data_IF_774088598752
#
_entry.id   IF_774088598752
#
_cell.length_a   1.000
_cell.length_b   1.000
_cell.length_c   1.000
_cell.angle_alpha   90.00
_cell.angle_beta   90.00
_cell.angle_gamma   90.00
#
_symmetry.space_group_name_H-M   'P 1'
#
loop_
_entity.id
_entity.type
_entity.pdbx_description
1 polymer ?
#
# COMPACT_ATOMS: atom_id res chain seq x y z
N UNK A 1 -17.00 -0.48 -2.52
CA UNK A 1 -17.15 -1.86 -2.09
C UNK A 1 -17.75 -1.62 -3.60
N UNK A 2 -19.75 -1.22 -3.44
CA UNK A 2 -20.60 -1.12 -4.45
C UNK A 2 -20.10 -0.91 -5.93
N UNK A 3 -19.22 0.23 -5.92
CA UNK A 3 -18.99 0.42 -7.70
C UNK A 3 -18.25 -0.37 -7.85
N UNK A 4 -17.06 -0.60 -7.74
CA UNK A 4 -16.33 -1.64 -7.67
C UNK A 4 -16.54 -2.88 -8.57
N UNK A 5 -17.48 -4.01 -7.39
CA UNK A 5 -18.60 -4.32 -7.58
C UNK A 5 -19.06 -4.63 -9.29
N UNK A 6 -20.45 -2.85 -9.35
CA UNK A 6 -20.69 -2.81 -10.16
C UNK A 6 -19.63 -2.49 -11.55
N UNK A 7 -18.14 -1.90 -11.30
CA UNK A 7 -17.89 -1.60 -12.38
C UNK A 7 -16.73 -3.49 -13.07
N UNK A 8 -16.44 -4.53 -12.02
CA UNK A 8 -15.84 -5.52 -12.06
C UNK A 8 -17.00 -6.34 -13.24
N UNK A 9 -18.69 -6.04 -12.82
CA UNK A 9 -19.57 -6.85 -13.72
C UNK A 9 -19.53 -6.04 -14.99
N UNK A 10 -19.59 -4.65 -15.45
CA UNK A 10 -19.66 -3.48 -16.61
C UNK A 10 -18.13 -4.40 -17.85
N UNK A 11 -16.76 -3.79 -16.98
CA UNK A 11 -15.96 -3.76 -17.54
C UNK A 11 -14.92 -4.78 -17.20
N UNK A 12 -15.52 -5.55 -16.28
CA UNK A 12 -14.32 -6.70 -16.38
C UNK A 12 -14.41 -7.82 -17.44
N UNK A 13 -13.56 -8.63 -17.49
CA UNK A 13 -13.97 -9.91 -18.28
C UNK A 13 -12.06 -10.47 -17.46
N UNK A 14 -12.15 -11.95 -18.75
CA UNK A 14 -10.99 -12.53 -18.34
C UNK A 14 -9.17 -12.06 -18.66
N UNK A 15 -9.05 -11.01 -18.75
CA UNK A 15 -7.93 -9.83 -18.61
C UNK A 15 -8.14 -8.78 -17.74
N UNK A 16 -9.14 -7.94 -17.67
CA UNK A 16 -9.34 -6.72 -16.73
C UNK A 16 -10.08 -7.57 -15.71
N UNK A 17 -9.59 -7.18 -14.15
CA UNK A 17 -10.05 -7.70 -13.05
C UNK A 17 -10.09 -5.94 -12.38
N UNK A 18 -11.26 -6.13 -11.25
CA UNK A 18 -11.50 -4.77 -10.19
C UNK A 18 -11.23 -5.53 -9.23
N UNK A 19 -10.81 -5.18 -8.40
CA UNK A 19 -10.47 -5.67 -6.68
C UNK A 19 -11.02 -4.56 -5.75
N UNK A 20 -11.25 -4.93 -5.07
CA UNK A 20 -11.78 -3.92 -3.84
C UNK A 20 -10.68 -3.75 -2.67
N UNK A 21 -10.48 -2.98 -2.44
CA UNK A 21 -9.38 -2.07 -1.47
C UNK A 21 -10.22 -1.16 -0.34
N UNK A 22 -9.21 -0.73 0.90
CA UNK A 22 -10.27 0.35 1.50
C UNK A 22 -10.27 1.65 0.91
N UNK A 23 -11.69 2.68 1.08
CA UNK A 23 -11.83 4.11 0.46
C UNK A 23 -11.39 3.36 -0.79
N UNK A 24 -10.96 4.71 -1.66
CA UNK A 24 -10.49 5.03 -3.02
C UNK A 24 -9.43 3.85 -3.01
N UNK A 25 -8.67 3.26 -2.52
CA UNK A 25 -7.61 2.71 -2.94
C UNK A 25 -8.32 1.39 -3.61
N UNK A 26 -8.68 1.11 -4.80
CA UNK A 26 -8.87 -0.42 -5.28
C UNK A 26 -7.96 -0.90 -6.41
N UNK A 27 -7.64 -2.37 -6.78
CA UNK A 27 -6.76 -2.97 -7.31
C UNK A 27 -7.52 -2.88 -8.95
N UNK A 28 -6.92 -2.48 -9.91
CA UNK A 28 -6.97 -2.81 -11.34
C UNK A 28 -6.01 -3.94 -11.69
N UNK A 29 -6.46 -5.21 -12.08
CA UNK A 29 -4.94 -6.12 -13.11
C UNK A 29 -6.12 -5.94 -14.31
N UNK A 30 -4.50 -6.13 -14.89
CA UNK A 30 -4.94 -6.34 -16.42
C UNK A 30 -3.83 -7.31 -16.16
N UNK A 31 -3.87 -8.31 -17.18
CA UNK A 31 -3.69 -9.65 -17.72
C UNK A 31 -2.62 -9.47 -18.67
N UNK A 32 -1.00 -10.11 -18.58
CA UNK A 32 -0.31 -9.67 -19.52
C UNK A 32 -0.66 -8.03 -20.60
N UNK A 33 -0.73 -7.35 -19.13
CA UNK A 33 -0.85 -5.58 -19.36
C UNK A 33 0.92 -5.27 -19.30
N UNK A 34 1.07 -4.41 -20.11
CA UNK A 34 2.66 -3.74 -20.02
C UNK A 34 2.40 -2.49 -18.85
N UNK A 35 3.68 -2.86 -17.81
CA UNK A 35 3.78 -1.25 -17.33
C UNK A 35 4.51 -0.05 -17.89
N UNK A 36 5.05 -0.51 -19.03
CA UNK A 36 5.61 0.97 -19.65
C UNK A 36 4.59 2.02 -19.60
N UNK A 37 4.14 2.40 -19.10
CA UNK A 37 3.15 3.45 -19.35
C UNK A 37 3.12 4.68 -18.25
N UNK A 38 2.75 5.78 -18.53
CA UNK A 38 2.94 7.00 -17.94
C UNK A 38 1.67 7.41 -17.33
N UNK A 39 1.53 6.91 -16.16
CA UNK A 39 0.28 7.57 -15.44
C UNK A 39 0.58 8.29 -13.88
N UNK A 40 -0.61 9.60 -14.33
CA UNK A 40 -0.33 10.99 -13.27
C UNK A 40 -0.80 10.51 -12.44
N UNK A 41 -0.50 10.10 -10.89
CA UNK A 41 -1.00 10.65 -9.91
C UNK A 41 -2.38 11.79 -9.42
N UNK A 42 -3.78 11.17 -9.26
CA UNK A 42 -4.51 12.51 -9.04
C UNK A 42 -4.24 13.54 -8.39
N UNK A 43 -3.68 13.07 -7.18
CA UNK A 43 -3.16 13.89 -6.39
C UNK A 43 -2.47 15.47 -6.51
N UNK A 44 -1.25 14.90 -7.33
CA UNK A 44 -0.44 15.77 -7.80
C UNK A 44 -0.48 16.86 -9.25
N UNK A 45 -2.00 16.63 -9.41
CA UNK A 45 -2.85 17.45 -10.69
C UNK A 45 -4.12 18.09 -10.27
N UNK A 46 -4.36 18.37 -8.72
CA UNK A 46 -5.98 19.08 -8.72
C UNK A 46 -6.62 19.80 -9.70
N UNK A 47 -7.45 20.04 -9.50
CA UNK A 47 -8.12 21.23 -10.30
C UNK A 47 -7.58 21.07 -12.00
N UNK A 48 -6.82 20.01 -12.45
CA UNK A 48 -6.66 19.94 -13.79
C UNK A 48 -7.43 19.14 -14.83
N UNK A 49 -7.32 20.18 -15.91
CA UNK A 49 -8.30 18.93 -17.38
C UNK A 49 -8.40 17.90 -16.71
N UNK A 50 -8.81 16.55 -17.30
CA UNK A 50 -8.33 15.13 -16.94
C UNK A 50 -7.89 14.50 -18.56
N UNK A 51 -8.10 15.26 -19.73
CA UNK A 51 -8.29 14.32 -21.00
C UNK A 51 -6.57 14.55 -21.41
N UNK A 52 -5.76 15.90 -20.96
CA UNK A 52 -4.41 15.47 -21.41
C UNK A 52 -3.65 14.66 -20.40
N UNK A 53 -4.11 14.14 -19.19
CA UNK A 53 -3.34 13.27 -18.20
C UNK A 53 -3.85 12.02 -18.67
N UNK A 54 -4.35 12.16 -19.58
CA UNK A 54 -4.78 10.57 -19.80
C UNK A 54 -3.62 9.58 -20.45
N UNK A 55 -3.75 7.87 -20.19
CA UNK A 55 -2.25 7.35 -19.82
C UNK A 55 -1.80 6.99 -21.15
N UNK A 56 -0.37 7.11 -20.60
CA UNK A 56 0.44 7.27 -22.37
C UNK A 56 1.37 6.03 -22.04
N UNK A 57 1.72 5.72 -23.45
CA UNK A 57 2.67 4.74 -23.37
C UNK A 57 4.70 5.55 -23.20
N UNK A 58 5.68 4.88 -22.44
CA UNK A 58 6.38 5.48 -22.38
C UNK A 58 7.35 4.63 -23.49
N UNK A 59 8.66 5.29 -23.74
CA UNK A 59 9.32 4.81 -24.70
C UNK A 59 10.87 3.86 -23.97
N UNK A 60 10.86 3.68 -23.08
CA UNK A 60 11.85 3.13 -21.69
C UNK A 60 12.00 1.97 -22.58
N UNK A 61 13.56 1.65 -22.56
CA UNK A 61 13.85 0.54 -22.85
C UNK A 61 13.86 -0.28 -21.83
N UNK A 62 13.08 -1.24 -21.86
CA UNK A 62 13.31 -2.42 -20.26
C UNK A 62 14.74 -2.97 -20.33
N UNK A 63 15.05 -2.62 -19.08
CA UNK A 63 16.49 -2.89 -18.07
C UNK A 63 16.61 -4.28 -18.34
N UNK A 64 17.83 -4.99 -18.17
CA UNK A 64 17.93 -5.98 -18.60
C UNK A 64 17.46 -7.04 -17.61
N UNK A 65 17.11 -6.79 -16.21
CA UNK A 65 16.81 -7.41 -14.97
C UNK A 65 14.69 -7.27 -15.36
N UNK A 66 14.57 -5.83 -16.44
CA UNK A 66 12.91 -6.24 -16.55
C UNK A 66 12.77 -7.36 -17.71
N UNK A 67 13.25 -7.68 -18.47
CA UNK A 67 13.40 -8.36 -19.88
C UNK A 67 13.26 -10.14 -19.05
N UNK A 68 14.82 -10.38 -18.39
CA UNK A 68 14.66 -11.20 -17.05
C UNK A 68 13.02 -11.89 -16.85
N UNK A 69 12.18 -10.81 -15.72
CA UNK A 69 11.21 -11.03 -15.18
C UNK A 69 10.20 -11.34 -16.25
N UNK A 70 10.12 -10.37 -17.46
CA UNK A 70 8.76 -11.15 -18.24
C UNK A 70 9.14 -12.51 -18.98
N UNK A 71 10.27 -13.69 -19.03
CA UNK A 71 11.09 -15.07 -19.51
C UNK A 71 10.79 -15.83 -18.89
N UNK A 72 11.02 -15.40 -17.41
CA UNK A 72 10.48 -16.09 -16.27
C UNK A 72 9.13 -16.29 -15.68
N UNK A 73 8.31 -15.57 -16.25
CA UNK A 73 6.61 -15.72 -16.27
C UNK A 73 6.22 -16.90 -16.79
N UNK A 74 6.88 -17.62 -17.39
CA UNK A 74 6.16 -18.61 -18.21
C UNK A 74 6.95 -20.19 -17.49
N UNK A 75 7.39 -20.08 -16.05
CA UNK A 75 8.12 -21.57 -15.73
C UNK A 75 8.19 -21.99 -13.99
N UNK A 76 7.30 -20.94 -13.47
CA UNK A 76 7.05 -21.17 -11.89
C UNK A 76 5.78 -20.70 -11.40
N UNK A 77 4.83 -21.91 -11.96
CA UNK A 77 3.39 -22.22 -11.38
C UNK A 77 3.59 -23.44 -10.05
N UNK A 78 4.27 -23.13 -9.48
CA UNK A 78 4.53 -24.78 -8.56
C UNK A 78 5.15 -23.82 -6.94
N UNK A 79 4.68 -23.12 -6.50
CA UNK A 79 4.60 -22.84 -5.20
C UNK A 79 3.80 -21.67 -4.73
N UNK A 80 2.77 -22.04 -4.11
CA UNK A 80 2.02 -21.39 -3.37
C UNK A 80 0.51 -20.83 -4.39
N UNK A 81 -0.16 -22.07 -4.84
CA UNK A 81 -0.75 -21.84 -5.46
C UNK A 81 -2.71 -22.32 -4.41
N UNK A 82 -3.60 -21.47 -4.24
CA UNK A 82 -4.95 -21.67 -4.10
C UNK A 82 -5.31 -21.34 -5.50
N UNK A 83 -5.71 -22.28 -6.12
CA UNK A 83 -6.56 -22.56 -7.96
C UNK A 83 -7.22 -21.64 -8.23
N UNK A 84 -6.55 -20.70 -8.78
CA UNK A 84 -7.43 -19.76 -9.98
C UNK A 84 -7.19 -20.60 -11.16
N UNK A 85 -8.16 -21.30 -11.05
CA UNK A 85 -8.47 -22.06 -12.38
C UNK A 85 -8.38 -21.32 -13.48
N UNK A 86 -7.67 -21.77 -14.81
CA UNK A 86 -7.61 -20.78 -15.80
C UNK A 86 -6.30 -20.46 -16.41
N UNK A 87 -5.10 -20.88 -16.74
CA UNK A 87 -4.04 -20.19 -17.53
C UNK A 87 -4.89 -19.98 -18.71
N UNK A 88 -5.29 -19.03 -19.21
CA UNK A 88 -5.87 -18.22 -20.30
C UNK A 88 -4.60 -17.65 -20.96
N UNK A 89 -4.06 -18.65 -22.10
CA UNK A 89 -2.74 -17.99 -22.44
C UNK A 89 -3.02 -16.55 -23.38
N UNK A 90 -3.65 -15.53 -22.72
CA UNK A 90 -3.79 -14.20 -23.04
C UNK A 90 -2.23 -13.82 -23.51
N UNK A 91 -2.49 -13.31 -24.90
CA UNK A 91 -1.28 -12.63 -25.81
C UNK A 91 -0.85 -11.39 -24.54
N UNK A 92 0.54 -10.99 -24.50
CA UNK A 92 1.08 -9.85 -23.58
C UNK A 92 0.52 -8.42 -24.93
N UNK A 93 0.20 -7.24 -24.45
CA UNK A 93 -0.21 -6.45 -24.29
C UNK A 93 1.02 -5.69 -24.37
N UNK A 94 1.35 -4.56 -26.14
CA UNK A 94 2.29 -3.83 -26.00
C UNK A 94 1.86 -2.45 -24.86
N UNK A 95 3.27 -1.69 -24.64
CA UNK A 95 2.99 -0.33 -23.81
C UNK A 95 1.17 0.48 -24.42
N UNK A 96 1.45 0.54 -25.67
CA UNK A 96 0.10 1.29 -26.13
C UNK A 96 -0.65 1.05 -25.99
N UNK A 97 -1.18 -0.36 -26.55
CA UNK A 97 -1.89 -1.12 -26.09
C UNK A 97 -2.88 -1.56 -24.94
N UNK A 98 -1.50 -1.27 -23.84
CA UNK A 98 -1.92 -1.13 -22.19
C UNK A 98 -2.76 0.47 -21.94
N UNK A 99 -2.16 1.08 -22.82
CA UNK A 99 -2.41 2.69 -22.43
C UNK A 99 -3.88 2.97 -23.01
N UNK A 100 -4.10 2.59 -24.52
CA UNK A 100 -5.07 2.16 -24.80
C UNK A 100 -6.49 1.84 -24.06
N UNK A 101 -6.00 0.84 -23.46
CA UNK A 101 -7.33 -0.08 -22.59
C UNK A 101 -7.65 0.74 -21.11
N UNK A 102 -6.39 0.92 -20.56
CA UNK A 102 -6.68 1.84 -19.65
C UNK A 102 -7.55 3.37 -19.62
N UNK A 103 -7.18 3.55 -20.85
CA UNK A 103 -8.09 4.73 -21.38
C UNK A 103 -9.72 4.77 -21.79
N UNK A 104 -9.92 3.63 -22.63
CA UNK A 104 -10.72 3.08 -22.62
C UNK A 104 -11.68 2.73 -20.65
N UNK A 105 -11.33 2.29 -20.86
CA UNK A 105 -11.49 1.95 -19.37
C UNK A 105 -11.92 3.10 -18.30
N UNK A 106 -11.10 4.16 -18.20
CA UNK A 106 -11.60 5.23 -17.27
C UNK A 106 -12.90 6.07 -18.26
N UNK A 107 -12.80 5.99 -19.94
CA UNK A 107 -13.83 7.04 -20.07
C UNK A 107 -14.97 6.05 -19.72
N UNK A 108 -15.16 4.75 -20.54
CA UNK A 108 -16.46 4.00 -20.06
C UNK A 108 -16.68 3.89 -18.33
N UNK A 109 -16.11 3.71 -17.21
CA UNK A 109 -16.20 4.11 -15.85
C UNK A 109 -17.11 5.45 -15.89
N UNK A 110 -16.95 6.43 -16.28
CA UNK A 110 -17.69 7.88 -16.55
C UNK A 110 -18.97 7.71 -16.78
N UNK A 111 -19.00 6.98 -17.92
CA UNK A 111 -20.54 6.96 -18.45
C UNK A 111 -21.45 5.48 -17.68
N UNK A 112 -20.93 5.04 -17.13
CA UNK A 112 -21.33 4.29 -16.21
C UNK A 112 -21.58 4.51 -14.48
N UNK A 113 -20.51 4.96 -14.53
CA UNK A 113 -20.80 5.75 -12.76
C UNK A 113 -22.07 6.85 -12.76
N UNK A 114 -21.92 7.64 -14.06
CA UNK A 114 -22.69 8.64 -14.10
C UNK A 114 -24.35 8.94 -13.49
N UNK A 115 -24.55 7.79 -13.73
CA UNK A 115 -26.25 7.21 -13.42
C UNK A 115 -26.33 6.54 -12.12
N UNK A 116 -24.89 6.18 -11.92
CA UNK A 116 -25.42 4.90 -10.81
C UNK A 116 -26.10 5.44 -9.71
N UNK A 117 -27.07 4.45 -9.04
CA UNK A 117 -28.01 4.84 -8.16
C UNK A 117 -27.44 5.54 -6.36
N UNK A 118 -26.37 5.14 -6.16
CA UNK A 118 -25.48 4.97 -4.74
C UNK A 118 -25.03 6.69 -5.51
N UNK A 119 -23.96 7.03 -6.46
CA UNK A 119 -23.74 8.64 -6.84
C UNK A 119 -24.79 9.70 -6.95
N UNK A 120 -25.97 8.88 -7.40
CA UNK A 120 -27.92 10.12 -7.25
C UNK A 120 -28.20 10.08 -5.80
N UNK A 121 -27.70 8.87 -4.90
CA UNK A 121 -28.11 9.37 -3.48
C UNK A 121 -26.99 10.17 -2.97
N UNK A 122 -26.08 10.37 -3.16
CA UNK A 122 -24.84 11.11 -2.67
C UNK A 122 -24.84 12.45 -2.67
N UNK A 123 -25.19 12.21 -4.54
CA UNK A 123 -25.59 14.12 -4.85
C UNK A 123 -26.49 14.66 -3.92
N UNK A 124 -27.46 13.88 -4.46
CA UNK A 124 -28.99 14.55 -3.20
C UNK A 124 -28.65 14.72 -1.73
N UNK A 125 -27.87 14.31 -1.43
CA UNK A 125 -27.17 14.58 -0.38
C UNK A 125 -25.94 15.63 0.00
N UNK A 126 -25.48 16.34 -0.95
CA UNK A 126 -24.47 17.31 -0.83
C UNK A 126 -23.44 16.86 -0.85
N UNK A 127 -23.03 15.46 -1.12
CA UNK A 127 -21.96 14.88 -1.43
C UNK A 127 -21.17 14.58 -2.91
N UNK A 128 -20.00 14.94 -3.12
CA UNK A 128 -19.24 14.35 -4.31
C UNK A 128 -19.74 13.09 -5.21
N UNK A 129 -19.72 12.87 -5.87
CA UNK A 129 -20.08 11.08 -6.54
C UNK A 129 -18.34 10.70 -7.07
N UNK A 130 -18.55 9.44 -6.93
CA UNK A 130 -17.14 8.63 -7.28
C UNK A 130 -17.59 8.60 -9.04
N UNK A 131 -17.12 9.47 -10.09
CA UNK A 131 -17.30 9.78 -11.17
C UNK A 131 -16.41 9.26 -12.54
N UNK A 132 -15.69 8.85 -11.62
CA UNK A 132 -14.45 8.04 -12.83
C UNK A 132 -13.58 7.01 -11.92
N UNK A 133 -12.86 6.00 -12.84
CA UNK A 133 -11.41 5.20 -11.88
C UNK A 133 -10.55 6.14 -12.55
N UNK A 134 -9.37 6.05 -12.37
CA UNK A 134 -8.16 6.77 -12.34
C UNK A 134 -7.07 6.00 -11.86
N UNK A 135 -6.66 4.81 -12.66
CA UNK A 135 -5.46 4.28 -12.47
C UNK A 135 -3.99 4.75 -12.38
N UNK A 136 -3.03 4.54 -11.17
CA UNK A 136 -1.64 4.96 -11.27
C UNK A 136 -1.17 4.18 -10.34
N UNK A 137 0.05 4.37 -10.66
CA UNK A 137 1.29 3.28 -10.33
C UNK A 137 1.22 2.16 -10.78
N UNK A 138 1.51 2.20 -11.96
CA UNK A 138 1.57 1.13 -13.07
C UNK A 138 2.87 0.00 -12.14
N UNK A 139 2.61 -1.58 -11.99
CA UNK A 139 4.20 -2.42 -11.99
C UNK A 139 3.37 -3.95 -12.50
N UNK A 140 4.30 -4.72 -12.08
CA UNK A 140 4.30 -6.00 -11.98
C UNK A 140 4.15 -6.88 -10.60
N UNK A 141 3.63 -7.89 -10.40
CA UNK A 141 3.88 -8.68 -9.17
C UNK A 141 5.35 -9.09 -9.11
N UNK A 142 5.44 -8.27 -7.37
CA UNK A 142 6.79 -8.23 -7.30
C UNK A 142 7.03 -9.89 -6.96
N UNK A 143 8.59 -10.07 -7.46
CA UNK A 143 9.47 -11.20 -7.00
C UNK A 143 10.24 -10.75 -6.09
N UNK A 144 9.80 -11.30 -4.51
CA UNK A 144 9.91 -10.41 -3.38
C UNK A 144 10.97 -12.25 -2.46
N UNK A 145 11.72 -11.70 -1.69
CA UNK A 145 12.13 -12.76 -1.09
C UNK A 145 11.30 -13.14 -0.07
N UNK A 146 11.16 -13.91 0.66
CA UNK A 146 10.73 -14.54 1.98
C UNK A 146 11.69 -13.70 3.24
N UNK A 147 11.07 -13.01 4.14
CA UNK A 147 12.13 -12.46 4.89
C UNK A 147 12.88 -13.31 5.67
N UNK A 148 12.31 -14.63 6.33
CA UNK A 148 13.25 -16.30 6.54
C UNK A 148 14.25 -16.67 5.42
N UNK A 149 13.86 -16.74 4.33
CA UNK A 149 14.65 -16.90 2.96
C UNK A 149 16.07 -15.70 3.17
N UNK A 150 16.00 -14.89 3.40
CA UNK A 150 17.15 -13.44 3.56
C UNK A 150 17.56 -13.45 4.99
N UNK A 151 16.89 -13.36 6.05
CA UNK A 151 17.67 -13.36 7.48
C UNK A 151 16.74 -15.00 8.23
N UNK A 152 17.44 -16.10 8.24
CA UNK A 152 17.47 -17.30 8.34
C UNK A 152 16.84 -17.36 9.87
N UNK A 153 17.35 -16.42 10.93
CA UNK A 153 17.08 -16.48 12.17
C UNK A 153 15.45 -15.90 12.36
N UNK A 154 14.96 -14.86 11.28
CA UNK A 154 13.51 -14.50 11.68
C UNK A 154 13.01 -16.03 10.99
N UNK A 155 12.54 -16.93 11.51
CA UNK A 155 11.04 -17.97 11.58
C UNK A 155 9.98 -17.67 11.39
N UNK A 156 9.35 -16.73 11.89
CA UNK A 156 8.57 -16.55 11.88
C UNK A 156 8.25 -15.01 12.36
N UNK A 157 6.91 -14.15 11.79
CA UNK A 157 7.10 -13.01 11.41
C UNK A 157 5.56 -12.24 11.10
N UNK A 158 5.47 -11.33 11.88
CA UNK A 158 3.85 -10.59 11.14
C UNK A 158 3.63 -9.14 11.43
N UNK A 159 2.88 -8.92 10.66
CA UNK A 159 2.48 -7.30 10.20
C UNK A 159 1.25 -7.09 10.43
N UNK A 160 1.03 -5.56 10.98
CA UNK A 160 0.00 -4.89 11.73
C UNK A 160 -0.02 -3.57 10.80
N UNK A 161 -0.97 -3.44 9.94
CA UNK A 161 -0.92 -2.22 9.28
C UNK A 161 -2.53 -2.01 8.95
N UNK A 162 -3.09 -0.66 8.86
CA UNK A 162 -4.29 -0.74 8.01
C UNK A 162 -4.42 -0.55 6.69
N UNK A 163 -3.16 -0.47 6.15
CA UNK A 163 -3.02 -0.40 4.93
C UNK A 163 -2.68 -1.25 4.13
N UNK A 164 -3.52 -1.34 2.52
CA UNK A 164 -3.17 -2.49 2.00
C UNK A 164 -1.69 -2.67 1.29
N UNK A 165 -1.13 -1.82 0.95
CA UNK A 165 -0.10 -1.39 0.12
C UNK A 165 1.17 -2.21 1.14
N UNK A 166 0.90 -2.01 2.87
CA UNK A 166 1.49 -2.69 3.69
C UNK A 166 1.72 -3.81 4.07
N UNK A 167 0.04 -4.43 3.77
CA UNK A 167 -0.26 -5.52 4.42
C UNK A 167 -0.01 -6.70 2.90
N UNK A 168 -0.02 -5.96 1.49
CA UNK A 168 0.97 -6.79 0.53
C UNK A 168 2.06 -7.16 0.60
N UNK A 169 2.91 -5.98 1.29
CA UNK A 169 4.26 -6.44 1.36
C UNK A 169 4.46 -7.33 2.23
N UNK A 170 3.89 -7.25 3.25
CA UNK A 170 3.69 -8.70 4.57
C UNK A 170 3.39 -9.99 3.97
N UNK A 171 2.36 -10.29 2.88
CA UNK A 171 2.30 -11.42 2.42
C UNK A 171 3.10 -11.43 1.76
N UNK A 172 4.00 -11.28 0.90
CA UNK A 172 4.74 -11.17 -0.32
C UNK A 172 6.47 -11.50 0.52
N UNK A 173 6.49 -10.74 1.99
CA UNK A 173 7.73 -11.07 2.39
C UNK A 173 7.14 -12.58 3.74
N UNK A 174 6.22 -13.30 3.37
CA UNK A 174 5.27 -14.33 4.04
C UNK A 174 5.73 -13.89 5.69
N UNK A 175 5.12 -13.22 5.89
CA UNK A 175 4.63 -12.43 7.32
C UNK A 175 3.14 -12.79 7.28
N UNK A 176 2.68 -13.33 8.34
CA UNK A 176 1.42 -12.96 9.03
C UNK A 176 0.83 -11.52 9.28
N UNK A 177 -0.40 -11.32 8.61
CA UNK A 177 -1.08 -10.24 8.88
C UNK A 177 -2.06 -10.41 10.05
N UNK A 178 -1.91 -9.29 10.44
CA UNK A 178 -2.98 -9.07 11.87
C UNK A 178 -4.18 -8.12 12.03
N UNK A 179 -4.87 -8.74 11.93
CA UNK A 179 -6.11 -7.94 11.95
C UNK A 179 -6.05 -7.21 12.93
N UNK A 180 -6.61 -5.82 13.58
CA UNK A 180 -6.63 -5.14 14.59
C UNK A 180 -7.81 -4.18 14.42
N UNK A 181 -8.81 -3.95 15.66
CA UNK A 181 -9.92 -3.70 16.00
C UNK A 181 -9.94 -2.39 16.20
N UNK A 182 -10.56 -1.37 15.50
CA UNK A 182 -10.23 0.13 14.81
C UNK A 182 -8.83 0.89 14.40
N UNK A 183 -8.12 -0.11 14.10
CA UNK A 183 -6.77 -0.19 13.11
C UNK A 183 -7.37 0.94 12.00
N UNK A 184 -7.08 1.82 11.58
CA UNK A 184 -7.43 3.07 10.84
C UNK A 184 -5.62 3.50 9.78
N UNK A 185 -5.60 4.06 9.21
CA UNK A 185 -4.84 4.83 8.28
C UNK A 185 -4.75 6.32 9.05
N UNK A 186 -5.62 6.71 9.39
CA UNK A 186 -5.79 7.89 9.53
C UNK A 186 -5.56 8.52 11.50
N UNK A 187 -5.14 9.39 11.80
CA UNK A 187 -4.70 9.58 13.20
C UNK A 187 -6.00 8.91 14.53
N UNK A 188 -7.18 9.08 14.31
CA UNK A 188 -8.38 8.51 14.18
C UNK A 188 -7.37 7.08 15.02
N UNK A 189 -6.44 6.66 14.36
CA UNK A 189 -6.47 4.49 14.75
C UNK A 189 -6.22 4.08 16.01
N UNK A 190 -6.97 3.01 16.38
CA UNK A 190 -6.57 3.18 17.61
C UNK A 190 -5.52 1.70 18.06
N UNK A 191 -4.59 3.14 18.42
CA UNK A 191 -3.23 2.59 18.80
C UNK A 191 -2.88 1.63 20.26
N UNK A 192 -3.69 1.62 21.17
CA UNK A 192 -3.70 0.38 22.02
C UNK A 192 -4.22 -1.02 21.17
N UNK A 193 -4.86 -1.05 20.64
CA UNK A 193 -4.85 -2.10 20.34
C UNK A 193 -4.23 -2.95 19.22
N UNK A 194 -3.65 -2.04 18.29
CA UNK A 194 -2.38 -2.03 17.40
C UNK A 194 -1.54 -2.53 18.42
N UNK A 195 -0.88 -1.77 19.59
CA UNK A 195 0.48 -2.28 20.39
C UNK A 195 -0.07 -3.97 21.27
N UNK A 196 -1.10 -3.48 21.71
CA UNK A 196 -1.82 -4.97 22.17
C UNK A 196 -1.06 -6.39 21.22
N UNK A 197 -2.02 -6.03 20.14
CA UNK A 197 -1.73 -6.62 19.42
C UNK A 197 -0.36 -7.70 18.87
N UNK A 198 0.71 -6.58 18.51
CA UNK A 198 2.43 -6.53 19.21
C UNK A 198 2.99 -7.17 20.06
N UNK A 199 2.38 -6.99 21.11
CA UNK A 199 2.82 -7.35 22.01
C UNK A 199 2.33 -8.71 22.03
N UNK A 200 1.02 -9.64 21.82
CA UNK A 200 0.91 -10.97 22.11
C UNK A 200 1.70 -11.53 20.65
N UNK A 201 1.53 -10.84 19.55
CA UNK A 201 2.45 -11.34 18.43
C UNK A 201 4.11 -11.26 18.81
N UNK A 202 4.65 -10.85 19.38
CA UNK A 202 5.78 -10.99 19.92
C UNK A 202 6.11 -12.17 20.83
N UNK A 203 5.34 -12.53 21.67
CA UNK A 203 5.53 -13.92 22.23
C UNK A 203 5.46 -15.34 21.37
N UNK A 204 5.27 -15.16 20.49
CA UNK A 204 5.69 -16.00 19.49
C UNK A 204 6.39 -16.29 18.25
N UNK A 205 6.09 -14.96 17.69
CA UNK A 205 6.93 -14.37 16.53
C UNK A 205 8.09 -13.65 16.85
N UNK A 206 9.23 -14.05 15.81
CA UNK A 206 10.47 -13.51 16.28
C UNK A 206 10.93 -12.28 15.29
N UNK A 207 9.83 -11.56 14.57
CA UNK A 207 9.44 -10.21 13.64
C UNK A 207 7.98 -9.47 14.01
N UNK A 208 7.73 -8.75 14.30
CA UNK A 208 6.81 -7.69 14.39
C UNK A 208 6.72 -6.75 13.41
N UNK A 209 6.41 -6.29 12.53
CA UNK A 209 6.31 -5.04 11.44
C UNK A 209 5.17 -4.48 11.88
N UNK A 210 5.12 -3.22 12.82
CA UNK A 210 3.83 -2.52 13.12
C UNK A 210 3.42 -1.33 12.42
N UNK A 211 3.03 -1.03 11.58
CA UNK A 211 2.67 0.11 10.95
C UNK A 211 1.61 1.42 10.96
N UNK A 212 2.13 2.04 11.21
CA UNK A 212 0.81 3.71 11.95
C UNK A 212 1.34 4.59 11.00
N UNK A 213 0.02 5.15 10.49
CA UNK A 213 0.32 6.07 8.86
C UNK A 213 0.23 7.88 9.27
N UNK A 214 -0.87 7.52 10.90
CA UNK A 214 -1.24 8.90 11.43
C UNK A 214 -0.93 10.18 10.82
N UNK A 215 1.19 10.19 10.86
CA UNK A 215 1.99 11.23 10.50
C UNK A 215 2.08 11.43 9.30
N UNK A 216 1.85 10.97 8.45
CA UNK A 216 1.64 11.23 7.22
C UNK A 216 0.90 11.64 6.32
N UNK A 217 -0.91 11.38 6.94
CA UNK A 217 -1.80 11.89 6.79
C UNK A 217 -1.87 13.13 7.00
N UNK A 218 -1.01 13.49 8.48
CA UNK A 218 -1.53 14.89 8.77
C UNK A 218 -0.52 15.94 7.82
N UNK A 219 0.87 15.49 7.56
CA UNK A 219 1.51 16.02 6.72
C UNK A 219 1.05 16.34 5.27
N UNK A 220 0.08 15.87 4.70
CA UNK A 220 -0.44 15.41 3.73
C UNK A 220 -1.49 16.57 3.98
N UNK A 221 -2.15 16.86 5.23
CA UNK A 221 -3.04 17.63 5.26
C UNK A 221 -2.57 19.16 5.17
N UNK A 222 -1.45 19.14 5.45
CA UNK A 222 -0.75 20.77 5.82
C UNK A 222 -1.04 21.34 7.30
N UNK A 223 -1.40 19.92 8.08
CA UNK A 223 -1.79 20.43 9.38
C UNK A 223 -1.08 20.26 10.38
N UNK A 224 -0.18 21.10 11.30
CA UNK A 224 1.17 21.15 11.65
C UNK A 224 0.45 20.65 13.48
N UNK A 225 -0.26 21.26 13.90
CA UNK A 225 -0.73 21.04 15.02
C UNK A 225 -1.10 19.51 15.59
N UNK A 226 -1.86 18.65 14.25
CA UNK A 226 -2.16 17.48 13.80
C UNK A 226 -1.15 16.42 13.77
N UNK A 227 -0.31 17.28 13.27
CA UNK A 227 1.21 16.62 12.98
C UNK A 227 2.19 16.52 14.00
N UNK A 228 2.53 16.95 15.15
CA UNK A 228 2.85 16.88 16.34
C UNK A 228 2.22 16.26 17.28
N UNK A 229 0.45 16.25 16.93
CA UNK A 229 -0.50 15.61 18.07
C UNK A 229 0.21 13.77 17.89
N UNK A 230 0.16 13.87 16.35
CA UNK A 230 0.22 12.35 15.56
C UNK A 230 1.64 11.98 16.17
N UNK A 231 2.53 12.37 16.32
CA UNK A 231 3.76 12.10 16.81
C UNK A 231 3.86 11.92 18.35
N UNK A 232 3.60 12.92 19.11
CA UNK A 232 2.90 12.38 20.29
C UNK A 232 2.41 11.58 20.93
N UNK A 233 1.42 10.77 20.35
CA UNK A 233 0.96 9.91 20.05
C UNK A 233 1.43 8.58 19.41
N UNK A 234 2.63 8.16 19.32
CA UNK A 234 3.21 7.78 18.70
C UNK A 234 4.17 7.10 19.62
N UNK A 235 4.88 7.94 20.10
CA UNK A 235 5.47 7.99 21.19
C UNK A 235 5.29 7.93 22.53
N UNK A 236 3.83 8.26 23.12
CA UNK A 236 3.17 8.10 24.68
C UNK A 236 2.09 6.60 24.34
N UNK A 237 2.24 6.54 23.18
CA UNK A 237 0.62 5.45 22.94
C UNK A 237 0.65 4.39 22.30
N UNK A 238 2.67 4.11 21.52
CA UNK A 238 3.03 3.68 20.65
C UNK A 238 4.23 2.77 20.94
N UNK A 239 5.28 3.84 20.84
CA UNK A 239 6.77 3.08 21.44
C UNK A 239 7.10 3.43 23.12
N UNK A 240 6.44 3.87 23.82
CA UNK A 240 6.47 3.81 25.12
C UNK A 240 6.00 2.96 26.10
N UNK A 241 4.99 2.65 25.42
CA UNK A 241 3.55 1.37 25.76
C UNK A 241 4.63 0.16 25.66
N UNK A 242 4.95 -0.36 24.27
CA UNK A 242 5.84 -1.22 23.79
C UNK A 242 7.31 -1.72 25.04
N UNK A 243 8.43 -0.23 24.58
CA UNK A 243 9.25 0.21 25.33
C UNK A 243 9.50 -0.69 26.87
N UNK A 244 8.23 0.11 27.62
CA UNK A 244 8.04 -0.55 29.22
C UNK A 244 7.00 -2.20 29.22
N UNK A 245 6.89 -2.24 28.06
CA UNK A 245 6.23 -3.95 28.20
C UNK A 245 7.70 -4.98 28.23
N UNK A 246 8.30 -4.48 27.26
CA UNK A 246 9.35 -5.32 26.72
C UNK A 246 10.42 -4.90 27.23
N UNK A 247 10.97 -4.18 27.55
CA UNK A 247 12.26 -3.61 28.60
C UNK A 247 13.13 -4.76 29.66
N UNK A 248 12.24 -5.57 30.49
CA UNK A 248 12.62 -6.22 31.19
C UNK A 248 12.24 -8.01 30.61
N UNK A 249 11.56 -8.21 29.64
CA UNK A 249 11.73 -9.33 29.17
C UNK A 249 12.57 -10.36 29.45
N UNK A 250 12.57 -11.86 29.82
CA UNK A 250 13.70 -12.64 29.66
C UNK A 250 14.62 -12.68 28.60
N UNK A 251 13.54 -12.91 26.95
CA UNK A 251 13.78 -12.85 26.42
C UNK A 251 14.12 -11.40 25.60
N UNK A 252 15.28 -11.10 25.23
CA UNK A 252 15.53 -9.46 24.46
C UNK A 252 14.88 -9.55 23.54
N UNK A 253 14.36 -8.16 23.66
CA UNK A 253 13.74 -7.33 22.61
C UNK A 253 14.06 -6.27 22.03
N UNK A 254 14.80 -6.57 20.26
CA UNK A 254 15.34 -4.85 19.53
C UNK A 254 13.90 -4.01 19.58
N UNK A 255 14.31 -2.80 19.43
CA UNK A 255 13.01 -1.91 18.88
C UNK A 255 13.26 -1.04 17.96
N UNK A 256 13.22 -1.44 16.49
CA UNK A 256 13.76 -0.01 15.88
C UNK A 256 12.38 0.97 15.01
N UNK A 257 12.69 2.13 15.31
CA UNK A 257 11.57 3.17 15.11
C UNK A 257 12.01 3.89 13.94
N UNK A 258 11.18 4.42 13.28
CA UNK A 258 11.68 4.99 11.90
C UNK A 258 10.40 5.37 10.96
N UNK A 259 10.44 6.71 10.45
CA UNK A 259 9.78 6.43 9.25
C UNK A 259 10.14 5.96 8.15
N UNK A 260 9.35 5.67 6.91
CA UNK A 260 9.76 5.52 5.59
C UNK A 260 9.80 6.71 4.73
N UNK A 261 9.65 7.70 4.47
CA UNK A 261 9.95 9.25 3.81
C UNK A 261 9.21 10.25 5.00
N UNK A 262 10.06 11.31 4.76
CA UNK A 262 9.44 12.88 5.26
C UNK A 262 7.87 13.11 4.79
N UNK A 263 6.80 13.48 5.65
CA UNK A 263 6.06 14.30 4.59
C UNK A 263 5.64 15.90 5.62
N UNK A 264 6.10 16.90 4.96
CA UNK A 264 6.99 17.96 5.41
C UNK A 264 5.07 18.43 5.32
N UNK A 265 4.58 19.14 6.43
CA UNK A 265 3.23 19.93 6.03
C UNK A 265 3.38 21.38 5.10
N UNK A 266 4.20 21.66 4.86
CA UNK A 266 4.66 22.86 4.28
C UNK A 266 4.33 22.50 2.76
N UNK A 267 4.77 21.32 1.99
CA UNK A 267 4.76 20.67 0.60
C UNK A 267 3.62 19.90 0.76
N UNK A 268 3.22 19.43 1.89
CA UNK A 268 1.87 17.97 1.70
C UNK A 268 1.86 17.01 1.04
N UNK A 269 3.40 16.82 0.42
CA UNK A 269 3.98 15.56 -0.22
C UNK A 269 5.26 15.33 0.16
N UNK A 270 5.33 13.71 -0.31
CA UNK A 270 6.83 12.88 0.27
C UNK A 270 8.00 13.78 -0.81
N UNK A 271 9.02 13.94 0.34
CA UNK A 271 10.50 14.02 0.28
C UNK A 271 11.70 12.92 0.13
N UNK A 272 12.76 13.59 -0.35
CA UNK A 272 13.86 12.17 0.08
C UNK A 272 14.88 12.84 0.69
N UNK A 273 14.36 13.48 1.38
CA UNK A 273 15.63 13.67 2.47
C UNK A 273 16.15 12.78 3.80
N UNK A 274 16.98 12.60 4.30
CA UNK A 274 17.01 11.33 4.98
C UNK A 274 16.47 11.40 6.44
N UNK A 275 16.02 10.10 6.52
CA UNK A 275 14.94 9.90 7.76
C UNK A 275 15.89 9.66 9.33
N UNK A 276 14.79 10.35 10.29
CA UNK A 276 15.94 9.87 11.33
C UNK A 276 15.35 8.23 11.66
N UNK A 277 15.96 7.88 12.72
CA UNK A 277 16.04 6.34 12.81
C UNK A 277 16.18 5.71 14.19
N UNK A 278 15.68 5.08 14.94
CA UNK A 278 15.74 5.23 15.98
C UNK A 278 16.01 3.32 16.44
N UNK A 279 17.03 2.91 17.26
CA UNK A 279 17.26 1.49 17.47
C UNK A 279 17.98 1.16 18.98
N UNK A 280 16.64 0.77 19.87
CA UNK A 280 16.90 0.19 21.04
C UNK A 280 17.05 -1.22 21.46
N UNK A 281 17.85 -1.63 22.20
CA UNK A 281 17.98 -3.30 22.23
C UNK A 281 18.87 -3.25 23.88
N UNK A 282 18.20 -4.10 24.72
CA UNK A 282 18.54 -4.29 26.59
C UNK A 282 20.29 -4.22 25.82
N UNK A 283 20.69 -3.58 26.87
CA UNK A 283 22.72 -3.20 27.50
C UNK A 283 23.35 -2.36 25.98
N UNK A 284 22.34 -1.87 25.01
CA UNK A 284 24.07 -1.24 24.08
C UNK A 284 23.35 0.49 25.02
N UNK A 285 24.55 0.68 25.29
CA UNK A 285 25.16 2.37 24.99
C UNK A 285 24.59 3.26 24.20
N UNK A 286 23.94 4.18 24.55
CA UNK A 286 23.76 5.42 23.45
C UNK A 286 24.77 6.07 22.92
N UNK A 287 24.62 6.26 21.74
CA UNK A 287 25.56 6.79 20.89
C UNK A 287 25.26 8.34 20.90
N UNK A 288 26.38 9.08 20.62
CA UNK A 288 26.35 10.66 20.44
C UNK A 288 25.49 11.32 19.54
N UNK A 289 24.66 10.55 19.13
CA UNK A 289 23.51 10.96 17.72
C UNK A 289 22.80 11.56 18.50
N UNK A 290 22.67 12.87 18.13
CA UNK A 290 21.30 13.49 18.73
C UNK A 290 20.54 14.28 17.26
N UNK A 291 19.44 14.08 17.40
CA UNK A 291 18.84 14.22 16.39
C UNK A 291 17.88 15.52 16.65
#
# INVERSE_FOLDING_TARGET
DVLVKYLQEHLGNERVCFYTGVQYRHLLVIKGGDKRIDCTPPHDVPLKPFRPLLVKATSESATSDELQATSAMQDDSAAHSSPVAGSSSLAPLTPQQTADLINDLILRSQELLKNHPLNQKRMAEGKDPANSIWPWSPGYRPKMERLSDKFPQVKRGAVISAVDLINGIGYYADLRRLTVEGATGLYDTNYENKVATALEALKTDDFVYLHIEASDEAGHEGNVDLKLLTIENLDSRAVGPIYEAVKDWEEPVAIAVLPDHPTPCELRTHTNEPIPFFIWYPGIEPDSVQT
#
